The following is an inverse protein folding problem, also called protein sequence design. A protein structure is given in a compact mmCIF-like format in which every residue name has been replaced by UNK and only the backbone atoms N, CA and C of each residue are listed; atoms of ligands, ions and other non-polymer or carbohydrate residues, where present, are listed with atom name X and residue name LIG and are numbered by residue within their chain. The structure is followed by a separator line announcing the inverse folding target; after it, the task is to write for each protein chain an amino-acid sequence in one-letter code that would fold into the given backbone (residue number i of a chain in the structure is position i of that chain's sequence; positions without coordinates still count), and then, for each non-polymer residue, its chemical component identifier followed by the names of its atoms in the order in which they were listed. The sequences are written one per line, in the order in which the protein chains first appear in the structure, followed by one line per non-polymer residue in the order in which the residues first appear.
data_IF_492560585344
#
_entry.id   IF_492560585344
#
_cell.length_a   1.000
_cell.length_b   1.000
_cell.length_c   1.000
_cell.angle_alpha   90.00
_cell.angle_beta   90.00
_cell.angle_gamma   90.00
#
_symmetry.space_group_name_H-M   'P 1'
#
loop_
_entity.id
_entity.type
_entity.pdbx_description
1 polymer ?
#
# COMPACT_ATOMS: atom_id res chain seq x y z
N UNK A 1 -6.42 16.79 -17.06
CA UNK A 1 -4.51 16.93 -17.80
C UNK A 1 -3.73 15.46 -17.29
N UNK A 2 -3.20 14.87 -17.94
CA UNK A 2 -2.09 14.32 -17.96
C UNK A 2 -0.82 14.49 -16.77
N UNK A 3 -0.75 14.49 -15.58
CA UNK A 3 0.62 14.69 -14.65
C UNK A 3 1.53 14.81 -14.85
N UNK A 4 2.43 15.04 -14.59
CA UNK A 4 4.28 15.02 -15.23
C UNK A 4 4.68 13.43 -15.44
N UNK A 5 4.58 12.78 -14.11
CA UNK A 5 4.47 11.43 -14.13
C UNK A 5 3.13 10.45 -15.14
N UNK A 6 2.64 10.95 -15.87
CA UNK A 6 1.64 10.21 -17.20
C UNK A 6 2.84 9.93 -17.78
N UNK A 7 3.74 10.74 -18.38
CA UNK A 7 4.85 9.98 -19.32
C UNK A 7 6.22 9.47 -19.09
N UNK A 8 6.07 8.87 -18.29
CA UNK A 8 7.00 7.92 -18.04
C UNK A 8 7.41 6.92 -18.42
N UNK A 9 8.94 6.48 -18.93
CA UNK A 9 8.40 5.14 -19.54
C UNK A 9 8.27 4.16 -18.41
N UNK A 10 7.19 2.87 -18.95
CA UNK A 10 6.83 2.06 -17.49
C UNK A 10 8.48 1.42 -17.64
N UNK A 11 9.00 1.01 -18.04
CA UNK A 11 10.32 0.30 -17.34
C UNK A 11 11.02 1.05 -16.11
N UNK A 12 11.17 2.17 -16.46
CA UNK A 12 11.36 2.73 -15.09
C UNK A 12 10.71 3.30 -14.27
N UNK A 13 9.04 3.31 -14.41
CA UNK A 13 8.41 3.71 -13.60
C UNK A 13 8.24 2.19 -12.38
N UNK A 14 8.13 0.72 -13.25
CA UNK A 14 8.27 -0.16 -12.16
C UNK A 14 9.42 -0.44 -11.92
N UNK A 15 11.01 0.01 -11.97
CA UNK A 15 12.07 0.24 -11.26
C UNK A 15 11.50 1.02 -10.15
N UNK A 16 11.04 2.32 -10.35
CA UNK A 16 10.92 2.95 -8.89
C UNK A 16 10.29 2.38 -7.95
N UNK A 17 9.14 1.83 -8.49
CA UNK A 17 8.14 1.42 -7.39
C UNK A 17 8.49 -0.11 -6.99
N UNK A 18 9.35 -0.63 -6.90
CA UNK A 18 10.54 -1.73 -6.96
C UNK A 18 11.04 -1.41 -5.97
N UNK A 19 11.72 -0.17 -6.28
CA UNK A 19 12.46 0.12 -5.19
C UNK A 19 12.55 0.93 -3.72
N UNK A 20 10.61 1.82 -3.89
CA UNK A 20 10.09 2.41 -3.18
C UNK A 20 9.38 0.90 -1.96
N UNK A 21 8.89 -0.25 -2.89
CA UNK A 21 8.58 -1.48 -2.06
C UNK A 21 9.33 -1.95 -1.12
N UNK A 22 10.88 -2.07 -1.90
CA UNK A 22 11.67 -2.79 -0.92
C UNK A 22 12.45 -1.98 0.42
N UNK A 23 12.30 -0.53 0.22
CA UNK A 23 13.10 0.61 0.57
C UNK A 23 11.96 0.88 1.90
N UNK A 24 10.60 0.75 1.65
CA UNK A 24 9.49 1.27 2.30
C UNK A 24 8.24 -0.23 2.82
N UNK A 25 8.82 -0.74 3.59
CA UNK A 25 8.38 -2.49 3.89
C UNK A 25 7.44 -2.01 5.07
N UNK A 26 8.16 -1.33 6.61
CA UNK A 26 7.90 -1.73 7.52
C UNK A 26 7.18 0.32 7.58
N UNK A 27 5.75 0.28 8.39
CA UNK A 27 5.20 1.29 9.10
C UNK A 27 6.05 2.21 10.25
N UNK A 28 6.04 3.36 9.84
CA UNK A 28 5.26 4.05 8.86
C UNK A 28 5.84 4.85 7.89
N UNK A 29 6.87 3.92 7.23
CA UNK A 29 7.69 4.12 6.09
C UNK A 29 6.56 3.63 4.65
N UNK A 30 6.24 2.48 4.57
CA UNK A 30 5.39 1.88 4.00
C UNK A 30 4.15 2.94 3.50
N UNK A 31 4.01 3.98 4.06
CA UNK A 31 3.03 5.19 3.46
C UNK A 31 2.75 5.37 2.32
N UNK A 32 4.53 5.33 2.14
CA UNK A 32 4.84 6.13 0.34
C UNK A 32 4.41 5.05 -0.29
N UNK A 33 4.15 3.62 -0.19
CA UNK A 33 3.77 3.15 -1.10
C UNK A 33 2.24 3.03 -1.38
N UNK A 34 1.62 3.50 -0.40
CA UNK A 34 0.16 3.79 -0.40
C UNK A 34 -0.28 4.67 -1.15
N UNK A 35 0.42 5.96 -1.12
CA UNK A 35 0.47 7.54 -1.47
C UNK A 35 0.77 6.74 -3.11
N UNK A 36 2.05 6.22 -3.63
CA UNK A 36 2.39 5.81 -4.69
C UNK A 36 0.98 5.34 -5.81
N UNK A 37 0.41 4.44 -5.26
CA UNK A 37 -0.56 3.54 -5.51
C UNK A 37 -2.26 4.40 -6.06
N UNK A 38 -2.06 5.26 -5.49
CA UNK A 38 -2.84 6.58 -5.67
C UNK A 38 -3.12 7.80 -6.75
N UNK A 39 -1.54 7.47 -7.16
CA UNK A 39 -1.41 8.84 -8.27
C UNK A 39 -1.81 8.74 -9.62
N UNK A 40 -1.97 7.76 -10.66
CA UNK A 40 -2.33 7.66 -11.68
C UNK A 40 -2.74 5.94 -11.95
N UNK A 41 -3.15 5.63 -12.39
CA UNK A 41 -4.32 4.14 -13.30
C UNK A 41 -2.57 2.93 -13.17
N UNK A 42 -2.16 3.87 -14.44
CA UNK A 42 -0.67 3.07 -14.91
C UNK A 42 0.33 2.59 -13.72
N UNK A 43 0.54 3.86 -12.23
CA UNK A 43 0.94 3.38 -11.19
C UNK A 43 0.28 1.84 -10.47
N UNK A 44 -0.66 2.65 -10.51
CA UNK A 44 -1.79 1.57 -9.39
C UNK A 44 -1.15 -0.05 -10.07
N UNK A 45 -1.54 -0.37 -11.70
CA UNK A 45 -1.81 -1.55 -12.18
C UNK A 45 -0.34 -2.04 -12.14
N UNK A 46 1.05 -1.32 -12.00
CA UNK A 46 2.13 -1.37 -11.66
C UNK A 46 2.22 -1.78 -10.15
N UNK A 47 1.82 -1.38 -9.37
CA UNK A 47 1.53 -1.65 -7.59
C UNK A 47 1.18 -3.32 -7.55
N UNK A 48 0.06 -2.90 -8.16
CA UNK A 48 -0.48 -4.84 -7.59
C UNK A 48 0.39 -5.51 -8.54
N UNK A 49 0.73 -5.84 -9.56
CA UNK A 49 1.84 -6.95 -9.93
C UNK A 49 3.19 -7.02 -8.95
N UNK A 50 3.67 -5.62 -8.45
CA UNK A 50 4.61 -5.86 -7.51
C UNK A 50 4.18 -6.39 -5.69
N UNK A 51 3.52 -5.52 -5.56
CA UNK A 51 3.02 -6.02 -3.87
C UNK A 51 2.34 -7.00 -3.79
N UNK A 52 1.54 -7.73 -4.69
CA UNK A 52 0.54 -9.10 -4.61
C UNK A 52 -0.67 -8.37 -3.66
N UNK A 53 -1.46 -9.56 -3.48
CA UNK A 53 -3.03 -9.68 -2.41
C UNK A 53 -2.21 -9.81 -1.23
N UNK A 54 -3.14 -8.89 -0.17
CA UNK A 54 -2.97 -9.00 1.15
C UNK A 54 -2.61 -10.49 1.69
N UNK A 55 -3.61 -11.49 0.79
CA UNK A 55 -3.12 -12.82 1.62
C UNK A 55 -1.86 -12.98 1.88
N UNK A 56 -1.24 -13.00 0.67
CA UNK A 56 -0.09 -13.97 -0.09
C UNK A 56 1.14 -12.32 0.48
N UNK A 57 1.01 -11.03 0.60
CA UNK A 57 2.09 -9.84 1.50
C UNK A 57 2.16 -9.80 2.74
N UNK A 58 0.73 -9.95 3.38
CA UNK A 58 0.41 -9.41 4.59
C UNK A 58 0.71 -7.63 4.80
N UNK A 59 0.69 -7.17 3.58
CA UNK A 59 0.64 -5.86 3.65
C UNK A 59 -0.39 -4.53 3.13
N UNK A 60 -1.18 -3.89 3.25
CA UNK A 60 -1.38 -2.96 3.10
C UNK A 60 -1.12 -1.82 1.57
N UNK A 61 -1.60 -2.38 0.87
CA UNK A 61 -1.23 -1.13 -0.73
C UNK A 61 -2.54 -0.07 -1.18
N UNK A 62 -3.96 -0.97 -0.74
CA UNK A 62 -5.19 -0.02 -1.58
C UNK A 62 -6.25 0.04 -0.37
N UNK A 63 -6.74 1.24 -0.53
CA UNK A 63 -7.93 1.03 0.10
C UNK A 63 -8.98 0.28 0.21
N UNK A 64 -9.47 -0.47 -0.99
CA UNK A 64 -10.02 -1.35 -1.78
C UNK A 64 -9.59 -3.21 -0.62
N UNK A 65 -8.22 -3.37 -0.70
CA UNK A 65 -7.92 -4.42 -0.23
C UNK A 65 -8.64 -4.93 1.25
N UNK A 66 -8.74 -3.64 1.82
CA UNK A 66 -9.58 -3.99 3.28
C UNK A 66 -10.95 -5.22 3.13
N UNK A 67 -11.19 -5.16 2.24
CA UNK A 67 -12.18 -6.02 1.75
C UNK A 67 -11.66 -7.65 1.16
N UNK A 68 -10.83 -7.86 1.31
CA UNK A 68 -9.98 -9.15 0.45
C UNK A 68 -9.51 -9.62 1.79
N UNK A 69 -9.51 -10.75 1.62
CA UNK A 69 -9.06 -11.85 3.11
C UNK A 69 -7.74 -11.14 3.03
N UNK A 70 -7.26 -11.48 4.62
CA UNK A 70 -6.10 -11.33 5.33
C UNK A 70 -5.22 -12.69 5.47
N UNK A 71 -3.76 -12.11 5.30
CA UNK A 71 -2.98 -13.24 5.19
C UNK A 71 -3.09 -14.26 6.72
N UNK A 72 -3.22 -15.65 6.21
CA UNK A 72 -2.61 -17.29 7.02
C UNK A 72 -2.13 -16.30 8.25
N UNK A 73 -0.90 -16.35 8.69
CA UNK A 73 -0.21 -16.32 9.41
C UNK A 73 0.44 -15.03 10.61
N UNK A 74 -0.98 -14.29 10.26
CA UNK A 74 -1.25 -13.41 11.47
C UNK A 74 -2.11 -12.12 10.58
N UNK A 75 -2.09 -11.63 11.70
CA UNK A 75 -2.92 -9.99 11.36
C UNK A 75 -2.32 -8.97 10.35
N UNK A 76 -3.18 -8.74 9.55
CA UNK A 76 -2.96 -7.20 8.99
C UNK A 76 -1.98 -6.17 9.73
N UNK A 77 -1.12 -5.41 9.97
CA UNK A 77 -0.55 -4.67 10.59
C UNK A 77 -1.37 -3.46 10.99
N UNK A 78 -1.83 -2.88 10.01
CA UNK A 78 -2.47 -1.43 8.85
C UNK A 78 -3.96 -1.60 8.79
N UNK A 79 -4.47 -0.44 8.55
CA UNK A 79 -5.89 -0.42 8.37
C UNK A 79 -6.32 0.91 8.10
N UNK A 80 -7.14 0.88 7.02
CA UNK A 80 -7.84 2.35 6.38
C UNK A 80 -9.00 2.30 7.03
N UNK A 81 -9.61 3.76 8.29
CA UNK A 81 -10.84 3.86 8.80
C UNK A 81 -11.00 4.96 7.96
N UNK A 82 -12.26 5.36 7.15
CA UNK A 82 -13.06 6.45 6.93
C UNK A 82 -13.30 7.27 8.17
N UNK A 83 -12.92 8.62 8.10
CA UNK A 83 -13.79 9.71 9.00
C UNK A 83 -15.08 10.61 8.02
N UNK A 84 -15.76 9.77 8.58
CA UNK A 84 -17.25 10.22 8.03
C UNK A 84 -17.72 11.72 7.87
N UNK A 85 -17.23 12.33 9.02
CA UNK A 85 -17.79 13.59 9.05
C UNK A 85 -16.65 14.61 8.05
N UNK A 86 -15.39 14.41 8.13
CA UNK A 86 -14.49 14.98 7.13
C UNK A 86 -14.35 14.40 5.42
N UNK A 87 -15.02 13.38 5.31
CA UNK A 87 -15.11 11.97 4.30
C UNK A 87 -13.11 12.02 4.20
N UNK A 88 -12.75 12.28 5.38
CA UNK A 88 -11.35 11.86 5.01
C UNK A 88 -10.98 10.17 5.03
N UNK A 89 -10.02 9.69 4.44
CA UNK A 89 -9.68 8.36 4.69
C UNK A 89 -7.79 8.46 5.49
N UNK A 90 -7.77 8.03 6.42
CA UNK A 90 -6.81 7.74 7.97
C UNK A 90 -6.46 6.05 7.62
N UNK A 91 -5.12 6.22 7.77
CA UNK A 91 -4.46 4.94 7.98
C UNK A 91 -3.89 5.12 9.20
N UNK A 92 -4.21 3.68 9.97
CA UNK A 92 -3.56 3.44 11.41
C UNK A 92 -2.72 2.08 11.52
N UNK A 93 -2.12 2.34 12.43
CA UNK A 93 -1.25 0.93 12.71
C UNK A 93 -1.32 0.45 13.75
N UNK A 94 -2.40 -1.03 13.12
CA UNK A 94 -2.63 -2.36 14.69
C UNK A 94 -1.40 -2.39 15.26
N UNK A 95 -1.06 -1.68 16.97
CA UNK A 95 -0.32 -2.41 17.33
C UNK A 95 -0.50 -3.66 18.07
N UNK A 96 -0.17 -4.65 17.45
CA UNK A 96 0.07 -5.83 18.38
C UNK A 96 0.48 -5.90 19.39
N UNK A 97 0.27 -6.80 20.31
CA UNK A 97 0.80 -7.26 21.60
C UNK A 97 2.03 -7.50 21.19
N UNK A 98 3.52 -7.56 21.39
CA UNK A 98 4.72 -8.17 21.76
C UNK A 98 4.28 -9.35 22.36
N UNK A 99 3.62 -10.62 22.05
CA UNK A 99 4.61 -11.90 22.80
C UNK A 99 5.99 -11.63 22.97
N UNK A 100 6.41 -11.52 24.37
CA UNK A 100 7.46 -11.18 24.60
C UNK A 100 7.80 -12.68 24.75
N UNK A 101 8.71 -13.31 24.04
CA UNK A 101 9.37 -14.46 24.43
C UNK A 101 10.52 -13.92 25.64
#
# INVERSE_FOLDING_TARGET
EQGQWANLPPELLLDIIRRVEESEIAWPARTVVVFCASVYRSWRDIIKEIVKTPEECGRLTFPISLKQSGPRDGPIQCFIKRDRTTSTYRLYFGLMPCESF
#
